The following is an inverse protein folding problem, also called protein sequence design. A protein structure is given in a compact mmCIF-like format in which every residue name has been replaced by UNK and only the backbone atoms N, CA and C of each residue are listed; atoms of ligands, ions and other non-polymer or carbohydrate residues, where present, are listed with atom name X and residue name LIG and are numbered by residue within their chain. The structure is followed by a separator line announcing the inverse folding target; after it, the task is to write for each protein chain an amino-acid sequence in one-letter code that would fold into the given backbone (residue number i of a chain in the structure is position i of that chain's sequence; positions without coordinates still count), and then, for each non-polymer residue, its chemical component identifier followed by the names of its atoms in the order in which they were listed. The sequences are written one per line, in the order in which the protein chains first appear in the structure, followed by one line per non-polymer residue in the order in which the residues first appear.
data_IF_014305203760
#
_entry.id   IF_014305203760
#
_cell.length_a   1.000
_cell.length_b   1.000
_cell.length_c   1.000
_cell.angle_alpha   90.00
_cell.angle_beta   90.00
_cell.angle_gamma   90.00
#
_symmetry.space_group_name_H-M   'P 1'
#
loop_
_entity.id
_entity.type
_entity.pdbx_description
1 polymer ?
#
# COMPACT_ATOMS: atom_id res chain seq x y z
N UNK A 1 -3.78 3.44 16.35
CA UNK A 1 -3.41 4.30 16.00
C UNK A 1 -2.48 3.94 14.46
N UNK A 2 -2.03 4.99 13.72
CA UNK A 2 -1.23 4.16 12.52
C UNK A 2 -0.13 3.22 12.79
N UNK A 3 0.50 3.21 14.02
CA UNK A 3 1.83 2.13 14.00
C UNK A 3 1.54 0.85 14.01
N UNK A 4 0.36 0.11 13.96
CA UNK A 4 0.04 -0.96 14.20
C UNK A 4 -0.20 -1.18 12.25
N UNK A 5 -0.78 -0.38 11.92
CA UNK A 5 -0.80 -0.39 10.41
C UNK A 5 0.29 -0.44 9.48
N UNK A 6 1.54 0.15 10.26
CA UNK A 6 3.30 0.15 9.61
C UNK A 6 3.31 -0.87 9.59
N UNK A 7 3.24 -1.20 11.26
CA UNK A 7 3.96 -2.84 11.63
C UNK A 7 3.86 -3.70 10.78
N UNK A 8 2.22 -3.75 10.31
CA UNK A 8 1.70 -4.83 9.43
C UNK A 8 2.46 -4.95 8.10
N UNK A 9 2.59 -3.33 7.76
CA UNK A 9 2.76 -3.37 6.14
C UNK A 9 4.64 -3.67 5.81
N UNK A 10 4.94 -3.26 6.98
CA UNK A 10 6.68 -3.73 7.17
C UNK A 10 7.00 -5.32 7.27
N UNK A 11 5.65 -5.95 7.95
CA UNK A 11 6.00 -7.70 8.04
C UNK A 11 5.45 -8.19 6.78
N UNK A 12 4.57 -7.69 5.85
CA UNK A 12 3.90 -8.09 4.75
C UNK A 12 5.45 -7.96 3.43
N UNK A 13 6.09 -6.58 3.61
CA UNK A 13 7.16 -6.59 2.81
C UNK A 13 8.38 -7.37 3.05
N UNK A 14 8.50 -8.11 4.54
CA UNK A 14 9.43 -8.57 4.55
C UNK A 14 9.28 -10.54 4.19
N UNK A 15 7.94 -10.38 4.26
CA UNK A 15 7.51 -11.79 4.08
C UNK A 15 7.80 -11.77 2.46
N UNK A 16 7.60 -10.82 1.93
CA UNK A 16 7.45 -10.81 0.44
C UNK A 16 9.11 -10.90 -0.58
N UNK A 17 9.80 -10.34 0.26
CA UNK A 17 10.57 -10.15 -0.04
C UNK A 17 11.59 -11.95 0.07
N UNK A 18 11.45 -12.49 1.29
CA UNK A 18 11.91 -13.44 1.53
C UNK A 18 11.07 -14.54 0.40
N UNK A 19 9.68 -14.47 -0.05
CA UNK A 19 9.27 -15.39 -1.42
C UNK A 19 9.82 -14.55 -2.53
N UNK A 20 10.79 -13.99 -2.85
CA UNK A 20 11.52 -13.78 -3.78
C UNK A 20 10.61 -12.49 -4.80
N UNK A 21 9.29 -11.77 -3.68
CA UNK A 21 8.61 -10.81 -4.03
C UNK A 21 8.87 -9.47 -4.45
N UNK A 22 9.16 -8.75 -4.97
CA UNK A 22 10.13 -7.82 -5.02
C UNK A 22 9.54 -6.33 -5.40
N UNK A 23 7.56 -6.83 -5.37
CA UNK A 23 6.63 -5.20 -5.42
C UNK A 23 5.70 -5.88 -5.18
N UNK A 24 4.79 -4.74 -4.41
CA UNK A 24 3.86 -4.66 -3.42
C UNK A 24 2.81 -3.57 -3.97
N UNK A 25 1.68 -4.14 -4.21
CA UNK A 25 0.71 -3.47 -4.80
C UNK A 25 -0.84 -3.31 -3.79
N UNK A 26 -1.22 -2.05 -3.66
CA UNK A 26 -2.70 -2.12 -2.86
C UNK A 26 -3.03 -1.07 -3.50
N UNK A 27 -4.59 -1.15 -2.79
CA UNK A 27 -5.30 0.20 -3.29
C UNK A 27 -6.28 0.92 -2.01
N UNK A 28 -6.62 1.80 -2.17
CA UNK A 28 -7.84 1.95 -0.89
C UNK A 28 -8.95 3.00 -1.81
N UNK A 29 -9.93 3.21 -1.18
CA UNK A 29 -10.85 4.62 -1.08
C UNK A 29 -9.99 5.87 -1.03
N UNK A 30 -10.52 7.01 -2.39
CA UNK A 30 -9.82 7.86 -2.45
C UNK A 30 -9.88 8.91 -1.24
N UNK A 31 -10.79 8.53 -0.14
CA UNK A 31 -11.30 9.45 1.12
C UNK A 31 -10.47 8.64 2.35
N UNK A 32 -9.77 7.41 2.52
CA UNK A 32 -9.28 7.10 3.28
C UNK A 32 -8.12 8.06 3.52
N UNK A 33 -7.88 9.17 4.59
CA UNK A 33 -6.92 10.32 4.71
C UNK A 33 -5.91 9.19 5.56
N UNK A 34 -6.17 8.38 6.48
CA UNK A 34 -5.56 8.07 7.23
C UNK A 34 -4.50 6.62 6.42
N UNK A 35 -4.43 5.97 5.44
CA UNK A 35 -4.18 5.19 4.84
C UNK A 35 -3.23 5.75 4.04
N UNK A 36 -4.12 7.02 3.19
CA UNK A 36 -3.18 7.49 2.52
C UNK A 36 -1.76 8.01 2.61
N UNK A 37 -1.83 8.92 3.82
CA UNK A 37 -0.53 9.55 4.73
C UNK A 37 0.03 8.14 5.40
N UNK A 38 -0.02 7.13 5.39
CA UNK A 38 0.70 5.52 5.65
C UNK A 38 1.46 5.33 4.49
N UNK A 39 1.21 5.16 3.39
CA UNK A 39 1.25 4.60 2.53
C UNK A 39 2.37 5.73 1.90
N UNK A 40 2.37 6.90 2.09
CA UNK A 40 3.37 8.07 1.72
C UNK A 40 4.12 8.23 2.64
N UNK A 41 3.95 7.70 3.67
CA UNK A 41 5.49 7.65 4.82
C UNK A 41 6.10 6.19 4.71
N UNK A 42 5.20 4.95 4.23
CA UNK A 42 6.42 4.02 3.65
C UNK A 42 6.88 4.11 2.67
N UNK A 43 7.04 4.99 1.37
CA UNK A 43 7.50 4.77 0.43
C UNK A 43 6.48 4.61 -0.99
N UNK A 44 5.81 4.25 -0.53
CA UNK A 44 4.58 3.54 -1.65
C UNK A 44 4.02 4.73 -2.85
N UNK A 45 4.07 4.86 -3.88
CA UNK A 45 3.98 5.59 -4.93
C UNK A 45 2.81 5.36 -5.60
N UNK A 46 2.15 6.46 -6.08
CA UNK A 46 0.77 6.57 -6.52
C UNK A 46 1.10 6.29 -7.86
N UNK A 47 -0.04 5.16 -8.49
CA UNK A 47 0.18 4.37 -9.84
C UNK A 47 -0.98 4.97 -10.91
N UNK A 48 -2.25 5.52 -9.98
CA UNK A 48 -3.71 5.71 -10.95
C UNK A 48 -4.58 5.57 -9.97
N UNK A 49 -5.86 5.30 -10.82
CA UNK A 49 -6.58 5.40 -10.35
C UNK A 49 -7.77 3.66 -11.02
N UNK A 50 -8.33 2.82 -10.46
CA UNK A 50 -8.88 1.57 -10.59
C UNK A 50 -10.49 1.91 -9.98
N UNK A 51 -10.87 1.04 -11.35
CA UNK A 51 -12.60 1.13 -11.03
C UNK A 51 -13.16 -0.60 -10.40
N UNK A 52 -13.18 -0.86 -9.14
CA UNK A 52 -13.99 -1.74 -9.08
C UNK A 52 -15.29 -1.41 -8.17
N UNK A 53 -15.75 -2.90 -7.96
CA UNK A 53 -17.35 -3.10 -7.78
C UNK A 53 -18.05 -2.59 -6.60
N UNK A 54 -16.82 -1.53 -5.94
CA UNK A 54 -17.11 -0.66 -4.93
C UNK A 54 -16.92 0.91 -4.89
N UNK A 55 -16.63 1.02 -6.38
CA UNK A 55 -16.41 1.86 -7.24
C UNK A 55 -15.36 2.46 -7.39
N UNK A 56 -14.48 4.09 -6.84
CA UNK A 56 -13.21 4.28 -7.42
C UNK A 56 -12.43 4.04 -6.12
N UNK A 57 -10.63 3.86 -6.66
CA UNK A 57 -10.16 3.11 -5.57
C UNK A 57 -8.88 3.69 -6.17
N UNK A 58 -7.36 4.30 -5.38
CA UNK A 58 -6.85 4.86 -5.57
C UNK A 58 -5.78 3.61 -6.08
N UNK A 59 -4.74 3.15 -6.39
CA UNK A 59 -3.58 2.26 -6.56
C UNK A 59 -2.37 2.78 -6.22
N UNK A 60 -1.89 2.14 -5.15
CA UNK A 60 0.01 2.21 -5.15
C UNK A 60 0.42 1.15 -5.23
N UNK A 61 1.93 1.71 -5.35
CA UNK A 61 3.05 0.31 -5.32
C UNK A 61 4.22 1.00 -4.63
N UNK A 62 4.84 -0.26 -4.56
CA UNK A 62 6.00 0.03 -3.24
C UNK A 62 7.13 -1.23 -4.03
N UNK A 63 8.33 -1.05 -4.99
CA UNK A 63 9.53 -1.11 -5.28
C UNK A 63 10.18 -1.90 -4.14
N UNK A 64 10.17 -3.38 -3.51
CA UNK A 64 11.33 -3.28 -2.52
C UNK A 64 12.82 -3.30 -2.54
N UNK A 65 13.12 -3.74 -3.64
CA UNK A 65 14.37 -3.66 -3.82
C UNK A 65 15.63 -2.44 -4.28
#
# INVERSE_FOLDING_TARGET
GSGKAILLFQMAEKVALNKGIFNIRVDTNFDNQPMLHILDKLGYKYCGKVYLRGGERLAYQKILL
#
